data_IF_724492170527
#
_entry.id   IF_724492170527
#
_cell.length_a   1.000
_cell.length_b   1.000
_cell.length_c   1.000
_cell.angle_alpha   90.00
_cell.angle_beta   90.00
_cell.angle_gamma   90.00
#
_symmetry.space_group_name_H-M   'P 1'
#
loop_
_entity.id
_entity.type
_entity.pdbx_description
1 polymer ?
#
# COMPACT_ATOMS: atom_id res chain seq x y z
N UNK A 1 -10.21 20.65 -12.15
CA UNK A 1 -9.79 19.95 -13.71
C UNK A 1 -8.79 20.37 -14.50
N UNK A 2 -7.61 19.58 -14.04
CA UNK A 2 -6.15 19.81 -14.58
C UNK A 2 -6.62 18.88 -16.34
N UNK A 3 -6.19 19.74 -17.44
CA UNK A 3 -5.56 19.94 -18.96
C UNK A 3 -5.53 18.61 -19.07
N UNK A 4 -4.02 18.28 -17.87
CA UNK A 4 -3.35 16.87 -18.56
C UNK A 4 -3.93 15.90 -18.17
N UNK A 5 -5.14 15.49 -17.47
CA UNK A 5 -5.83 14.45 -16.71
C UNK A 5 -6.50 14.07 -18.67
N UNK A 6 -7.02 14.64 -19.06
CA UNK A 6 -7.24 14.51 -20.03
C UNK A 6 -6.45 13.93 -21.39
N UNK A 7 -5.15 14.37 -20.88
CA UNK A 7 -4.22 13.84 -22.31
C UNK A 7 -3.49 12.86 -21.57
N UNK A 8 -3.69 12.69 -20.71
CA UNK A 8 -2.73 11.37 -20.03
C UNK A 8 -2.66 10.18 -21.09
N UNK A 9 -3.78 9.93 -21.71
CA UNK A 9 -3.79 8.03 -22.51
C UNK A 9 -2.12 8.46 -23.62
N UNK A 10 -2.33 10.27 -23.99
CA UNK A 10 -0.80 10.28 -25.15
C UNK A 10 0.18 10.96 -24.06
N UNK A 11 0.13 10.45 -22.58
CA UNK A 11 1.72 10.55 -22.17
C UNK A 11 2.05 8.46 -22.10
N UNK A 12 0.74 8.05 -21.66
CA UNK A 12 0.81 6.49 -20.73
C UNK A 12 1.05 5.86 -21.99
N UNK A 13 0.46 5.70 -23.62
CA UNK A 13 1.10 4.91 -24.46
C UNK A 13 2.45 5.18 -24.85
N UNK A 14 2.76 6.29 -24.88
CA UNK A 14 4.41 6.39 -25.78
C UNK A 14 5.33 6.77 -24.83
N UNK A 15 4.84 6.28 -24.00
CA UNK A 15 6.38 6.52 -22.58
C UNK A 15 7.90 5.29 -22.94
N UNK A 16 6.83 4.30 -23.29
CA UNK A 16 7.97 2.65 -23.51
C UNK A 16 8.74 3.44 -24.60
N UNK A 17 8.25 4.27 -26.00
CA UNK A 17 8.69 3.68 -27.46
C UNK A 17 9.24 5.07 -27.46
N UNK A 18 8.64 6.32 -26.92
CA UNK A 18 9.01 7.57 -27.25
C UNK A 18 9.28 9.08 -26.42
N UNK A 19 10.16 8.10 -25.16
CA UNK A 19 10.04 8.92 -24.19
C UNK A 19 10.55 10.41 -24.23
N UNK A 20 11.45 10.27 -25.31
CA UNK A 20 11.83 12.06 -25.22
C UNK A 20 10.58 13.38 -26.06
N UNK A 21 9.67 12.26 -26.22
CA UNK A 21 8.31 13.48 -26.34
C UNK A 21 7.83 13.30 -25.01
N UNK A 22 7.51 12.11 -24.67
CA UNK A 22 7.09 12.43 -22.99
C UNK A 22 7.25 13.30 -22.09
N UNK A 23 9.30 13.57 -21.76
CA UNK A 23 9.96 14.13 -20.88
C UNK A 23 9.64 15.31 -21.06
N UNK A 24 9.81 15.98 -22.54
CA UNK A 24 9.49 17.11 -22.87
C UNK A 24 7.94 17.37 -22.08
N UNK A 25 6.60 16.99 -22.48
CA UNK A 25 5.50 17.16 -21.99
C UNK A 25 5.70 17.02 -20.33
N UNK A 26 6.43 16.41 -19.68
CA UNK A 26 6.35 15.99 -18.21
C UNK A 26 7.26 17.29 -17.53
N UNK A 27 8.32 17.58 -18.34
CA UNK A 27 8.98 19.18 -17.90
C UNK A 27 7.92 20.12 -17.88
N UNK A 28 7.16 20.14 -19.04
CA UNK A 28 5.91 21.32 -19.01
C UNK A 28 4.91 21.29 -17.80
N UNK A 29 4.77 19.80 -17.80
CA UNK A 29 3.56 19.61 -16.34
C UNK A 29 4.13 20.40 -15.14
N UNK A 30 5.21 19.92 -15.45
CA UNK A 30 6.27 19.98 -13.76
C UNK A 30 6.38 21.69 -13.03
N UNK A 31 6.69 22.17 -14.26
CA UNK A 31 6.46 23.75 -14.84
C UNK A 31 5.29 24.78 -14.47
N UNK A 32 4.61 24.53 -15.30
CA UNK A 32 3.07 25.10 -15.68
C UNK A 32 1.73 24.50 -15.33
N UNK A 33 1.77 23.08 -14.70
CA UNK A 33 0.98 22.32 -14.18
C UNK A 33 0.48 22.92 -13.14
N UNK A 34 -1.21 22.59 -13.42
CA UNK A 34 -1.79 22.73 -11.55
C UNK A 34 -1.45 21.73 -10.72
N UNK A 35 -2.33 21.66 -9.56
CA UNK A 35 -1.90 20.23 -8.57
C UNK A 35 -2.42 18.87 -8.75
N UNK A 36 -4.05 19.43 -9.89
CA UNK A 36 -4.43 18.11 -10.63
C UNK A 36 -3.67 17.41 -11.69
N UNK A 37 -2.79 18.41 -12.46
CA UNK A 37 -1.76 17.93 -13.22
C UNK A 37 -0.93 17.06 -12.93
N UNK A 38 -0.23 17.41 -12.03
CA UNK A 38 0.96 16.87 -10.75
C UNK A 38 0.31 15.43 -10.47
N UNK A 39 -0.55 14.93 -10.33
CA UNK A 39 -0.88 13.65 -10.59
C UNK A 39 -0.40 12.56 -11.99
N UNK A 40 -0.99 13.71 -13.02
CA UNK A 40 -0.60 12.95 -14.06
C UNK A 40 0.86 12.86 -14.59
N UNK A 41 1.09 13.65 -13.95
CA UNK A 41 2.80 14.13 -13.76
C UNK A 41 3.50 12.89 -13.19
N UNK A 42 3.14 12.57 -11.29
CA UNK A 42 3.31 11.48 -10.82
C UNK A 42 3.15 10.43 -11.31
N UNK A 43 2.75 10.11 -11.75
CA UNK A 43 1.71 8.57 -12.34
C UNK A 43 2.52 8.51 -13.35
N UNK A 44 2.75 9.08 -14.61
CA UNK A 44 3.97 9.02 -15.94
C UNK A 44 5.56 8.90 -15.64
N UNK A 45 5.67 9.93 -14.99
CA UNK A 45 7.16 9.53 -13.95
C UNK A 45 7.27 8.75 -13.42
N UNK A 46 6.57 8.26 -12.86
CA UNK A 46 6.86 6.88 -11.85
C UNK A 46 6.92 5.42 -13.01
N UNK A 47 5.76 5.39 -13.68
CA UNK A 47 5.77 4.37 -14.96
C UNK A 47 7.46 4.43 -15.89
N UNK A 48 7.92 5.54 -15.93
CA UNK A 48 9.01 5.99 -16.39
C UNK A 48 10.26 5.41 -16.02
N UNK A 49 10.10 5.59 -14.63
CA UNK A 49 11.29 5.00 -13.87
C UNK A 49 11.17 3.61 -13.57
N UNK A 50 10.12 2.91 -13.32
CA UNK A 50 10.17 1.66 -13.28
C UNK A 50 10.73 0.86 -14.69
N UNK A 51 10.40 1.62 -16.11
CA UNK A 51 11.35 1.22 -17.16
C UNK A 51 12.41 1.70 -17.68
N UNK A 52 13.53 2.42 -16.53
CA UNK A 52 14.34 3.00 -16.83
C UNK A 52 14.65 4.25 -17.39
N UNK A 53 13.77 4.95 -17.45
CA UNK A 53 13.81 6.09 -18.52
C UNK A 53 13.74 7.62 -17.68
N UNK A 54 14.02 7.81 -16.03
CA UNK A 54 13.59 8.28 -15.44
C UNK A 54 14.59 7.72 -14.26
N UNK A 55 15.75 7.99 -13.30
CA UNK A 55 16.56 7.38 -12.15
C UNK A 55 15.31 7.71 -11.36
N UNK A 56 15.45 6.12 -10.44
CA UNK A 56 14.33 6.25 -9.50
C UNK A 56 14.47 7.37 -8.23
N UNK A 57 16.09 7.50 -8.07
CA UNK A 57 16.79 8.02 -7.16
C UNK A 57 16.01 9.93 -7.66
N UNK A 58 16.26 9.86 -8.53
CA UNK A 58 15.90 11.46 -9.40
C UNK A 58 14.61 11.74 -8.93
N UNK A 59 13.54 10.66 -9.49
CA UNK A 59 12.11 10.88 -9.26
C UNK A 59 11.63 11.03 -7.88
N UNK A 60 12.37 10.83 -6.80
CA UNK A 60 11.87 10.80 -5.34
C UNK A 60 12.67 12.22 -5.09
N UNK A 61 13.52 12.18 -5.37
CA UNK A 61 14.28 13.64 -5.40
C UNK A 61 12.93 14.92 -5.66
N UNK A 62 12.75 14.91 -6.66
CA UNK A 62 11.95 15.46 -7.82
C UNK A 62 10.61 15.59 -7.01
N UNK A 63 9.83 14.40 -6.44
CA UNK A 63 8.50 14.38 -5.85
C UNK A 63 9.03 15.21 -4.42
N UNK A 64 9.91 14.95 -3.26
CA UNK A 64 10.14 15.57 -2.42
C UNK A 64 10.50 17.40 -2.60
N UNK A 65 11.15 17.47 -3.79
CA UNK A 65 11.45 19.02 -3.99
C UNK A 65 9.76 19.73 -4.59
N UNK A 66 8.97 19.06 -5.36
CA UNK A 66 7.53 19.73 -5.46
C UNK A 66 6.84 20.00 -4.37
N UNK A 67 6.96 19.20 -3.51
CA UNK A 67 6.41 19.07 -2.39
C UNK A 67 4.76 19.23 -2.56
N UNK A 68 4.52 18.31 -3.29
CA UNK A 68 2.99 18.39 -4.08
C UNK A 68 2.02 17.19 -3.47
N UNK A 69 1.16 16.99 -2.80
CA UNK A 69 0.33 14.88 -2.61
C UNK A 69 -0.41 14.85 -3.68
N UNK A 70 -0.38 15.30 -5.09
CA UNK A 70 -1.41 14.98 -5.98
C UNK A 70 -0.03 14.11 -6.48
N UNK A 71 1.00 14.62 -6.80
CA UNK A 71 2.61 13.83 -6.93
C UNK A 71 2.12 12.59 -6.62
N UNK A 72 2.69 12.69 -5.26
CA UNK A 72 2.90 11.64 -4.82
C UNK A 72 1.61 10.47 -5.09
N UNK A 73 0.28 11.07 -4.84
CA UNK A 73 -0.70 10.21 -5.01
C UNK A 73 -0.60 9.45 -6.72
N UNK A 74 -0.10 10.35 -7.51
CA UNK A 74 0.11 9.65 -8.93
C UNK A 74 0.68 8.47 -8.88
N UNK A 75 2.08 8.97 -8.27
CA UNK A 75 3.13 8.21 -8.19
C UNK A 75 2.87 6.79 -7.15
N UNK A 76 2.53 6.95 -6.04
CA UNK A 76 2.24 5.39 -5.69
C UNK A 76 0.79 5.25 -6.67
N UNK A 77 -0.22 5.25 -7.09
CA UNK A 77 -1.03 4.38 -7.86
C UNK A 77 -0.20 3.47 -8.58
N UNK A 78 1.31 4.10 -9.17
CA UNK A 78 1.74 3.29 -10.00
C UNK A 78 2.33 2.22 -8.95
N UNK A 79 3.01 2.65 -8.03
CA UNK A 79 3.85 1.68 -7.09
C UNK A 79 3.05 0.79 -6.43
N UNK A 80 2.02 0.75 -6.10
CA UNK A 80 0.70 0.04 -5.78
C UNK A 80 -0.30 -0.91 -6.70
N UNK A 81 -0.34 -0.58 -7.96
CA UNK A 81 -0.63 -1.47 -8.92
C UNK A 81 0.12 -2.96 -9.05
N UNK A 82 -0.87 -4.15 -8.84
CA UNK A 82 -0.41 -5.53 -8.76
C UNK A 82 0.84 -6.02 -10.12
N UNK A 83 0.53 -5.71 -10.90
CA UNK A 83 1.06 -5.67 -12.05
C UNK A 83 2.29 -5.51 -12.04
N UNK A 84 2.56 -4.07 -11.97
CA UNK A 84 3.62 -3.43 -11.18
C UNK A 84 4.57 -3.77 -10.11
N UNK A 85 4.31 -4.29 -9.35
CA UNK A 85 4.53 -5.00 -7.93
C UNK A 85 5.36 -6.40 -8.31
N UNK A 86 4.49 -7.00 -9.34
CA UNK A 86 5.12 -8.34 -10.02
C UNK A 86 6.34 -8.34 -10.41
N UNK A 87 5.75 -7.01 -10.95
CA UNK A 87 7.46 -6.94 -12.29
C UNK A 87 8.99 -6.03 -11.63
N UNK A 88 8.47 -5.27 -11.04
CA UNK A 88 9.51 -4.25 -10.63
C UNK A 88 9.47 -4.17 -8.77
N UNK A 89 8.96 -5.51 -8.26
CA UNK A 89 8.81 -5.48 -6.81
C UNK A 89 9.76 -4.09 -5.84
N UNK A 90 11.17 -4.40 -5.85
CA UNK A 90 11.85 -3.77 -5.21
C UNK A 90 11.60 -2.12 -5.01
N UNK A 91 11.67 -1.96 -6.64
CA UNK A 91 11.25 -0.05 -7.12
C UNK A 91 9.89 0.08 -6.50
N UNK A 92 9.04 -0.81 -6.58
CA UNK A 92 7.74 0.11 -6.02
C UNK A 92 7.59 -0.53 -4.43
N UNK A 93 8.27 -1.15 -4.13
CA UNK A 93 7.83 -1.13 -2.11
C UNK A 93 9.15 0.20 -1.62
N UNK A 94 10.07 0.25 -2.17
CA UNK A 94 10.38 1.30 -1.97
C UNK A 94 9.95 2.45 -2.45
N UNK A 95 9.27 2.79 -3.20
CA UNK A 95 8.46 3.76 -3.69
C UNK A 95 7.60 4.65 -2.12
N UNK A 96 6.59 3.16 -1.98
CA UNK A 96 5.69 3.21 -1.31
C UNK A 96 6.47 3.31 0.19
N UNK A 97 7.81 2.81 0.58
CA UNK A 97 8.24 3.19 1.67
C UNK A 97 8.58 4.85 1.67
N UNK A 98 8.89 4.93 0.55
CA UNK A 98 9.84 6.63 0.79
C UNK A 98 8.46 7.48 1.20
N UNK A 99 7.31 7.16 0.16
CA UNK A 99 5.96 7.93 0.63
C UNK A 99 5.72 8.11 1.68
N UNK A 100 5.34 6.76 2.25
CA UNK A 100 4.80 6.68 3.91
C UNK A 100 5.15 7.10 4.97
N UNK A 101 6.50 7.55 4.79
CA UNK A 101 7.49 8.16 5.35
C UNK A 101 8.12 9.72 5.57
N UNK A 102 7.24 10.32 4.54
CA UNK A 102 6.94 11.88 4.19
C UNK A 102 6.05 12.33 5.31
N UNK A 103 5.92 13.31 5.50
CA UNK A 103 5.37 14.31 5.72
C UNK A 103 3.09 13.80 5.93
N UNK A 104 2.55 14.12 7.13
CA UNK A 104 1.18 13.34 6.87
C UNK A 104 0.69 13.34 6.01
N UNK A 105 0.69 14.79 5.32
CA UNK A 105 -0.44 14.58 3.86
C UNK A 105 -0.34 13.94 2.41
N UNK A 106 1.15 13.89 2.16
CA UNK A 106 1.68 12.90 1.31
C UNK A 106 1.37 11.45 1.76
N UNK A 107 2.01 11.15 3.29
CA UNK A 107 1.87 9.83 3.86
C UNK A 107 0.64 9.41 3.24
N UNK A 108 -0.58 10.08 3.87
CA UNK A 108 -2.04 9.85 4.17
C UNK A 108 -2.30 9.56 2.49
N UNK A 109 -1.84 10.52 1.61
CA UNK A 109 -1.74 9.88 0.23
C UNK A 109 -1.14 9.00 -0.15
N UNK A 110 -0.41 8.06 0.21
CA UNK A 110 0.24 6.93 -0.33
C UNK A 110 -0.31 6.26 0.83
N UNK A 111 -0.68 5.80 1.68
CA UNK A 111 -1.39 5.07 2.27
C UNK A 111 -3.05 4.88 2.32
N UNK A 112 -3.82 5.84 1.46
CA UNK A 112 -4.89 5.47 0.43
C UNK A 112 -4.98 4.53 -0.50
N UNK A 113 -3.74 4.70 -1.47
CA UNK A 113 -3.16 3.75 -2.46
C UNK A 113 -2.49 2.35 -2.11
N UNK A 114 -2.13 2.31 -0.98
CA UNK A 114 -1.87 0.64 0.13
C UNK A 114 -2.88 0.08 -0.33
N UNK A 115 -3.80 1.10 0.85
CA UNK A 115 -5.40 0.48 1.08
C UNK A 115 -5.78 -0.74 0.02
N UNK A 116 -5.61 -0.29 -1.18
CA UNK A 116 -6.10 -0.98 -2.37
C UNK A 116 -5.47 -1.89 -3.14
N UNK A 117 -4.28 -2.33 -2.49
CA UNK A 117 -3.59 -3.23 -2.34
C UNK A 117 -4.37 -4.68 -1.71
N UNK A 118 -4.98 -4.30 -0.68
CA UNK A 118 -5.78 -5.56 0.18
C UNK A 118 -7.14 -5.50 -0.65
N UNK A 119 -7.45 -5.50 -1.47
CA UNK A 119 -8.90 -5.20 -2.66
C UNK A 119 -8.70 -6.23 -3.22
N UNK A 120 -9.54 -7.12 -3.40
CA UNK A 120 -9.82 -7.76 -4.77
C UNK A 120 -8.50 -8.43 -5.16
N UNK A 121 -7.53 -9.09 -4.90
CA UNK A 121 -6.38 -9.57 -5.16
C UNK A 121 -6.12 -10.92 -4.97
N UNK A 122 -6.76 -11.55 -5.54
CA UNK A 122 -6.45 -13.17 -5.64
C UNK A 122 -5.57 -14.02 -6.90
N UNK A 123 -4.25 -14.04 -6.41
CA UNK A 123 -3.65 -14.08 -5.36
C UNK A 123 -3.17 -12.68 -4.47
N UNK A 124 -3.11 -13.05 -3.23
CA UNK A 124 -2.85 -11.92 -2.37
C UNK A 124 -1.04 -11.34 -3.14
N UNK A 125 -0.94 -9.98 -2.82
CA UNK A 125 0.16 -9.06 -2.77
C UNK A 125 0.85 -8.90 -2.07
N UNK A 126 2.38 -10.06 -1.48
CA UNK A 126 2.81 -10.45 -0.48
C UNK A 126 3.71 -8.71 -0.21
N UNK A 127 3.02 -8.55 0.69
CA UNK A 127 4.05 -6.87 1.23
C UNK A 127 4.67 -7.01 3.02
N UNK A 128 5.40 -6.78 2.90
CA UNK A 128 6.49 -6.69 3.57
C UNK A 128 6.32 -6.47 5.22
N UNK A 129 6.15 -6.86 6.44
CA UNK A 129 5.18 -6.53 7.83
C UNK A 129 5.64 -5.27 8.52
N UNK A 130 6.81 -4.73 7.75
CA UNK A 130 7.35 -3.28 8.10
C UNK A 130 6.83 -1.97 7.36
N UNK A 131 6.12 -2.28 5.52
CA UNK A 131 5.16 -1.26 4.96
C UNK A 131 3.48 -1.53 5.92
N UNK A 132 3.23 -2.68 6.84
CA UNK A 132 1.97 -2.60 6.76
C UNK A 132 2.20 -1.78 8.18
N UNK A 133 3.10 -2.24 8.96
CA UNK A 133 3.46 -1.08 10.33
C UNK A 133 3.53 0.28 9.75
N UNK A 134 4.24 0.68 8.68
CA UNK A 134 4.14 1.97 8.30
C UNK A 134 3.04 2.77 8.11
N UNK A 135 2.23 2.08 7.33
CA UNK A 135 0.56 2.05 6.65
C UNK A 135 0.09 2.78 7.60
N UNK A 136 -0.16 1.57 8.66
CA UNK A 136 -1.03 1.31 10.32
C UNK A 136 -0.67 2.44 11.00
N UNK A 137 0.44 2.71 10.81
CA UNK A 137 1.00 4.21 11.41
C UNK A 137 0.18 6.07 11.22
N UNK A 138 0.57 5.54 9.79
CA UNK A 138 -0.22 6.57 8.98
C UNK A 138 -1.65 7.48 9.21
N UNK A 139 -2.52 5.70 9.35
CA UNK A 139 -3.90 5.91 9.21
C UNK A 139 -4.13 6.50 10.66
N UNK A 140 -3.30 5.83 12.10
CA UNK A 140 -3.28 6.23 13.21
C UNK A 140 -3.59 8.00 13.45
N UNK A 141 -2.96 8.62 12.49
CA UNK A 141 -2.50 9.72 12.97
C UNK A 141 -3.21 10.64 12.04
N UNK A 142 -3.50 10.15 10.61
CA UNK A 142 -4.75 10.66 9.78
C UNK A 142 -6.21 11.02 10.60
N UNK A 143 -6.46 12.08 10.89
CA UNK A 143 -7.61 12.61 11.77
C UNK A 143 -8.76 12.48 10.55
N UNK A 144 -9.15 12.88 9.09
CA UNK A 144 -10.02 13.35 8.20
C UNK A 144 -10.58 12.13 7.53
N UNK A 145 -10.36 10.48 7.75
CA UNK A 145 -10.97 9.45 7.24
C UNK A 145 -10.85 8.52 8.11
N UNK A 146 -11.42 8.44 9.70
CA UNK A 146 -11.75 7.05 10.36
C UNK A 146 -12.65 6.24 9.73
N UNK A 147 -13.17 6.33 8.55
CA UNK A 147 -14.47 5.33 8.85
C UNK A 147 -14.28 4.50 7.50
N UNK A 148 -13.39 4.40 6.84
CA UNK A 148 -13.46 4.30 5.47
C UNK A 148 -11.72 3.29 4.80
N UNK A 149 -10.70 3.34 6.13
CA UNK A 149 -10.01 2.83 5.69
C UNK A 149 -9.82 1.15 5.82
N UNK A 150 -8.85 0.28 5.41
CA UNK A 150 -8.83 -1.20 4.92
C UNK A 150 -9.84 -2.35 4.52
N UNK A 151 -10.67 -1.69 3.54
CA UNK A 151 -11.69 -2.76 3.34
C UNK A 151 -10.89 -3.41 2.40
N UNK A 152 -11.11 -4.98 2.79
CA UNK A 152 -10.73 -6.20 2.11
C UNK A 152 -9.32 -6.28 3.31
N UNK A 153 -9.07 -5.82 3.78
CA UNK A 153 -7.54 -5.84 4.83
C UNK A 153 -8.34 -7.59 5.19
N UNK A 154 -9.15 -7.76 5.77
CA UNK A 154 -9.48 -9.48 6.52
C UNK A 154 -9.55 -10.39 5.28
N UNK A 155 -10.26 -10.04 3.93
CA UNK A 155 -9.70 -10.71 2.87
C UNK A 155 -8.27 -11.27 2.77
N UNK A 156 -7.58 -10.07 2.50
CA UNK A 156 -5.97 -10.11 2.43
C UNK A 156 -5.29 -10.82 3.47
N UNK A 157 -5.83 -11.07 4.83
CA UNK A 157 -5.19 -11.61 5.66
C UNK A 157 -5.58 -12.93 5.86
N UNK A 158 -6.84 -13.32 5.05
CA UNK A 158 -7.21 -14.89 5.26
C UNK A 158 -6.67 -14.98 4.25
N UNK A 159 -6.26 -14.78 3.16
CA UNK A 159 -5.81 -15.03 1.85
C UNK A 159 -4.62 -15.41 2.15
N UNK A 160 -3.58 -14.52 2.84
CA UNK A 160 -2.15 -14.71 3.55
C UNK A 160 -1.87 -15.65 3.97
N UNK A 161 -2.69 -15.78 5.07
CA UNK A 161 -2.94 -16.64 6.15
C UNK A 161 -2.29 -18.38 5.58
N UNK A 162 -2.91 -18.64 4.24
CA UNK A 162 -2.64 -19.80 3.47
C UNK A 162 -1.39 -20.44 2.97
N UNK A 163 -0.96 -18.65 2.66
CA UNK A 163 0.81 -19.04 2.69
C UNK A 163 2.11 -18.42 3.03
N UNK A 164 1.72 -17.54 4.04
CA UNK A 164 2.46 -17.23 4.67
C UNK A 164 1.90 -16.86 6.50
N UNK A 165 1.25 -17.95 7.40
CA UNK A 165 0.81 -17.93 8.70
C UNK A 165 1.41 -16.80 9.49
N UNK A 166 2.92 -16.25 9.34
CA UNK A 166 3.72 -15.89 10.01
C UNK A 166 3.35 -14.62 9.64
N UNK A 167 3.48 -13.99 9.15
CA UNK A 167 2.89 -12.39 7.75
C UNK A 167 1.57 -12.66 8.39
N UNK A 168 0.76 -13.31 7.74
CA UNK A 168 -0.60 -12.85 8.49
C UNK A 168 -0.98 -12.73 10.00
N UNK A 169 -0.41 -13.64 10.81
CA UNK A 169 -0.64 -13.21 12.11
C UNK A 169 0.33 -11.92 12.85
N UNK A 170 1.64 -11.56 12.24
CA UNK A 170 1.89 -9.97 12.42
C UNK A 170 1.27 -9.18 11.97
N UNK A 171 0.83 -9.00 10.69
CA UNK A 171 -0.38 -8.18 9.90
C UNK A 171 -1.41 -7.88 11.22
N UNK A 172 -2.16 -9.53 11.68
CA UNK A 172 -3.42 -9.18 12.51
C UNK A 172 -3.06 -8.42 13.82
N UNK A 173 -1.85 -8.95 14.37
CA UNK A 173 -1.48 -8.22 15.59
C UNK A 173 -1.53 -6.87 15.43
N UNK A 174 -0.54 -6.26 14.37
CA UNK A 174 -1.25 -4.55 13.66
C UNK A 174 -2.34 -4.39 14.12
N UNK A 175 -3.20 -4.65 12.93
CA UNK A 175 -4.68 -4.32 12.90
C UNK A 175 -5.43 -4.33 13.84
N UNK A 176 -5.25 -5.25 15.07
CA UNK A 176 -5.81 -5.36 16.20
C UNK A 176 -5.39 -3.94 17.25
N UNK A 177 -4.06 -4.35 16.97
CA UNK A 177 -3.65 -3.03 17.87
C UNK A 177 -4.03 -1.79 17.41
N UNK A 178 -4.49 -1.08 16.71
CA UNK A 178 -4.64 -0.40 15.51
C UNK A 178 -6.09 -0.12 16.05
N UNK A 179 -6.94 -1.30 15.68
CA UNK A 179 -8.77 -0.94 15.98
C UNK A 179 -8.87 -1.11 17.34
N UNK A 180 -8.15 -1.83 18.17
CA UNK A 180 -8.37 -1.12 19.81
C UNK A 180 -8.48 0.13 20.59
N UNK A 181 -7.53 0.79 19.64
CA UNK A 181 -6.68 2.55 19.85
C UNK A 181 -7.26 3.45 19.32
N UNK A 182 -7.55 3.08 18.01
CA UNK A 182 -8.90 4.60 17.14
C UNK A 182 -10.08 4.05 16.98
N UNK A 183 -10.66 3.31 17.69
CA UNK A 183 -12.12 2.42 17.74
C UNK A 183 -12.87 2.68 16.55
N UNK A 184 -12.01 2.30 15.41
CA UNK A 184 -13.44 2.12 13.78
C UNK A 184 -14.20 1.09 14.01
N UNK A 185 -15.34 1.50 12.84
CA UNK A 185 -16.23 0.40 12.70
C UNK A 185 -15.64 -0.53 12.70
N UNK A 186 -15.55 -2.04 13.35
CA UNK A 186 -15.24 -3.22 12.99
C UNK A 186 -16.51 -4.18 12.53
N UNK A 187 -16.13 -4.61 11.05
CA UNK A 187 -17.03 -5.75 11.05
C UNK A 187 -16.08 -6.91 10.47
N UNK A 188 -16.73 -8.34 10.77
CA UNK A 188 -15.81 -9.26 10.16
C UNK A 188 -16.88 -9.55 8.65
N UNK A 189 -16.51 -9.26 7.88
CA UNK A 189 -17.05 -9.71 6.68
C UNK A 189 -16.83 -11.16 6.06
N UNK A 190 -18.02 -11.78 5.90
CA UNK A 190 -17.71 -13.04 5.61
C UNK A 190 -17.31 -14.13 6.15
N UNK A 191 -17.43 -13.62 8.05
CA UNK A 191 -16.16 -14.73 8.76
C UNK A 191 -14.91 -14.81 7.90
N UNK A 192 -14.63 -13.90 7.41
CA UNK A 192 -12.55 -14.05 7.24
C UNK A 192 -11.76 -13.93 8.29
N UNK A 193 -12.29 -13.50 9.23
CA UNK A 193 -11.54 -13.00 10.58
C UNK A 193 -11.20 -14.33 10.99
N UNK A 194 -12.46 -15.07 11.10
CA UNK A 194 -12.79 -16.52 12.10
C UNK A 194 -11.93 -18.00 10.98
N UNK A 195 -12.26 -17.48 9.63
CA UNK A 195 -11.35 -18.35 9.07
C UNK A 195 -9.57 -18.61 9.11
N UNK A 196 -9.29 -17.41 9.03
CA UNK A 196 -7.96 -16.43 9.39
C UNK A 196 -7.69 -17.06 11.08
N UNK A 197 -8.85 -17.35 11.80
CA UNK A 197 -7.74 -17.88 13.15
C UNK A 197 -8.06 -19.22 13.06
N UNK A 198 -9.02 -20.09 12.24
CA UNK A 198 -9.18 -21.64 12.46
C UNK A 198 -7.12 -21.92 11.53
N UNK A 199 -7.07 -21.57 10.90
CA UNK A 199 -5.68 -21.22 9.59
C UNK A 199 -4.91 -21.24 10.63
N UNK A 200 -4.44 -20.34 11.36
CA UNK A 200 -3.49 -19.89 12.47
C UNK A 200 -3.80 -20.60 13.71
N UNK A 201 -4.75 -21.16 13.98
CA UNK A 201 -4.71 -21.92 15.17
C UNK A 201 -4.19 -23.59 14.60
N UNK A 202 -4.63 -24.15 13.50
CA UNK A 202 -4.23 -25.14 12.81
C UNK A 202 -2.72 -25.34 12.58
N UNK A 203 -2.26 -23.89 11.84
CA UNK A 203 -0.52 -24.03 11.84
C UNK A 203 0.31 -24.11 13.17
N UNK A 204 0.01 -23.23 14.21
CA UNK A 204 0.61 -22.99 15.51
C UNK A 204 0.67 -24.53 16.52
N UNK A 205 -0.46 -25.27 15.80
CA UNK A 205 -0.69 -26.20 16.64
C UNK A 205 0.35 -27.56 15.49
N UNK A 206 0.27 -27.19 14.41
CA UNK A 206 1.54 -27.99 13.72
C UNK A 206 3.13 -27.57 14.61
N UNK A 207 3.00 -26.63 14.64
CA UNK A 207 4.50 -26.23 14.89
C UNK A 207 4.85 -26.09 16.24
N UNK A 208 3.74 -26.61 16.88
CA UNK A 208 3.89 -26.06 18.78
C UNK A 208 5.19 -27.29 19.51
N UNK A 209 5.82 -28.30 18.73
CA UNK A 209 6.80 -28.80 19.45
C UNK A 209 8.12 -28.50 18.80
N UNK A 210 8.04 -27.63 17.57
CA UNK A 210 9.48 -27.03 17.33
C UNK A 210 9.37 -25.66 17.83
N UNK A 211 8.71 -25.15 17.67
CA UNK A 211 9.01 -23.32 18.66
C UNK A 211 8.20 -23.22 19.76
N UNK A 212 8.12 -24.23 20.67
CA UNK A 212 7.82 -24.23 22.14
C UNK A 212 6.52 -23.68 22.44
N UNK A 213 5.44 -23.65 21.29
CA UNK A 213 4.11 -23.05 21.59
C UNK A 213 4.35 -21.40 21.28
N UNK A 214 5.21 -21.05 20.64
CA UNK A 214 5.80 -19.46 20.68
C UNK A 214 4.02 -18.77 19.62
N UNK A 215 4.21 -19.63 18.24
CA UNK A 215 2.52 -19.02 17.56
C UNK A 215 1.65 -19.11 17.61
N UNK A 216 1.62 -20.15 19.04
CA UNK A 216 0.32 -20.87 19.81
C UNK A 216 -0.16 -19.71 20.72
N UNK A 217 0.71 -19.33 21.24
CA UNK A 217 0.65 -18.06 22.77
C UNK A 217 -0.29 -17.24 21.92
N UNK A 218 0.63 -16.40 20.80
CA UNK A 218 0.56 -14.99 20.19
C UNK A 218 -1.20 -15.23 19.51
N UNK A 219 -1.60 -16.55 18.73
CA UNK A 219 -2.73 -16.63 17.74
C UNK A 219 -3.94 -17.00 19.48
N UNK A 220 -3.62 -17.29 20.44
CA UNK A 220 -4.67 -16.62 22.01
C UNK A 220 -4.52 -15.94 22.34
N UNK A 221 -3.21 -14.99 21.98
CA UNK A 221 -3.45 -13.42 22.32
C UNK A 221 -4.38 -12.50 21.19
N UNK A 222 -4.45 -13.00 19.81
CA UNK A 222 -5.34 -12.72 18.99
C UNK A 222 -6.45 -12.94 19.33
N UNK A 223 -6.99 -14.04 19.57
CA UNK A 223 -8.52 -14.50 19.63
C UNK A 223 -9.23 -13.80 20.95
N UNK A 224 -8.31 -13.37 21.94
CA UNK A 224 -8.88 -12.78 23.34
C UNK A 224 -8.96 -11.48 22.96
N UNK A 225 -8.37 -10.86 22.19
CA UNK A 225 -8.78 -9.36 21.57
C UNK A 225 -10.26 -9.06 20.41
N UNK A 226 -9.99 -10.27 20.16
CA UNK A 226 -11.09 -10.05 19.12
C UNK A 226 -12.47 -10.69 19.57
N UNK A 227 -12.26 -11.18 20.82
CA UNK A 227 -13.63 -10.91 21.45
C UNK A 227 -13.79 -10.62 22.43
N UNK A 228 -12.68 -9.79 22.52
CA UNK A 228 -13.07 -8.30 23.68
C UNK A 228 -13.49 -7.07 22.72
N UNK A 229 -13.65 -7.46 21.05
CA UNK A 229 -14.24 -6.05 20.57
C UNK A 229 -15.65 -5.98 20.22
#
# INVERSE_FOLDING_TARGET
MGLWQFAEPCLYYPYHDHFEKVATSLERICREGNKEDMETWGRISALASLTGHIDFAHLLGALNKLDITEAWQGAASVWTHPNNIKQHREQCLAGIEAGLKEDISHAAAVARQVDKIFRDNAPPTPIPIELVRLCFSVFENDSENKHHRLFGFDDWLNATSQRDPELALAATEIYLAYISRTKPYFYDHENRLVQLMTRLFAEAEEREESDQGVMLKRVVSVQDILLSL
#
